data_IF_903382971572
#
_entry.id   IF_903382971572
#
_cell.length_a   1.000
_cell.length_b   1.000
_cell.length_c   1.000
_cell.angle_alpha   90.00
_cell.angle_beta   90.00
_cell.angle_gamma   90.00
#
_symmetry.space_group_name_H-M   'P 1'
#
loop_
_entity.id
_entity.type
_entity.pdbx_description
1 polymer ?
#
# COMPACT_ATOMS: atom_id res chain seq x y z
N UNK A 1 -40.62 -19.77 13.91
CA UNK A 1 -39.87 -20.17 13.14
C UNK A 1 -39.75 -18.63 12.28
N UNK A 2 -38.65 -18.26 11.87
CA UNK A 2 -38.48 -17.35 10.53
C UNK A 2 -38.45 -15.74 11.25
N UNK A 3 -37.13 -15.26 12.26
CA UNK A 3 -36.57 -13.87 12.17
C UNK A 3 -36.00 -13.55 11.20
N UNK A 4 -36.44 -12.76 9.99
CA UNK A 4 -35.53 -11.79 9.05
C UNK A 4 -34.47 -11.27 9.59
N UNK A 5 -33.07 -11.63 9.11
CA UNK A 5 -31.92 -10.89 9.50
C UNK A 5 -31.92 -9.39 8.53
N UNK A 6 -32.40 -8.00 8.90
CA UNK A 6 -31.73 -7.06 7.62
C UNK A 6 -30.35 -6.47 7.40
N UNK A 7 -30.32 -6.43 6.49
CA UNK A 7 -28.79 -5.83 6.34
C UNK A 7 -29.14 -4.83 6.10
N UNK A 8 -28.01 -3.68 7.82
CA UNK A 8 -27.92 -2.62 7.31
C UNK A 8 -27.15 -1.91 6.55
N UNK A 9 -27.42 -0.98 5.61
CA UNK A 9 -26.55 -0.43 4.79
C UNK A 9 -25.95 0.68 5.71
N UNK A 10 -24.71 1.10 6.74
CA UNK A 10 -24.30 2.28 6.53
C UNK A 10 -23.77 3.27 5.84
N UNK A 11 -24.48 4.32 5.68
CA UNK A 11 -23.95 5.27 4.68
C UNK A 11 -22.91 6.43 5.14
N UNK A 12 -22.03 6.82 5.08
CA UNK A 12 -20.68 7.24 5.51
C UNK A 12 -20.92 8.54 4.47
N UNK A 13 -21.43 9.78 5.00
CA UNK A 13 -21.37 10.78 4.40
C UNK A 13 -20.04 11.84 4.68
N UNK A 14 -19.24 11.96 4.01
CA UNK A 14 -17.74 12.77 4.60
C UNK A 14 -18.01 14.33 4.12
N UNK A 15 -18.59 14.78 4.66
CA UNK A 15 -18.91 16.70 4.72
C UNK A 15 -17.67 17.01 4.41
N UNK A 16 -17.38 17.11 3.23
CA UNK A 16 -15.91 18.18 3.05
C UNK A 16 -16.24 19.43 3.25
N UNK A 17 -15.60 20.47 3.90
CA UNK A 17 -15.70 21.54 4.05
C UNK A 17 -16.26 22.68 2.89
N UNK A 18 -16.91 23.17 2.89
CA UNK A 18 -17.55 23.54 1.69
C UNK A 18 -16.20 25.02 0.53
N UNK A 19 -15.29 24.83 1.24
CA UNK A 19 -13.81 25.57 0.49
C UNK A 19 -13.24 24.96 -0.41
N UNK A 20 -13.06 23.53 -0.48
CA UNK A 20 -12.86 23.00 -1.60
C UNK A 20 -13.69 23.23 -3.18
N UNK A 21 -13.66 24.53 -3.39
CA UNK A 21 -13.87 24.62 -4.63
C UNK A 21 -12.68 24.37 -5.93
N UNK A 22 -13.18 23.28 -6.58
CA UNK A 22 -12.18 22.53 -7.30
C UNK A 22 -12.21 23.69 -8.89
N UNK A 23 -11.46 24.44 -8.77
CA UNK A 23 -11.27 25.34 -9.76
C UNK A 23 -11.14 24.73 -10.92
N UNK A 24 -12.35 24.90 -12.15
CA UNK A 24 -12.38 24.31 -13.61
C UNK A 24 -11.42 25.41 -13.96
N UNK A 25 -10.20 24.36 -14.94
CA UNK A 25 -9.76 25.29 -15.61
C UNK A 25 -8.37 25.93 -15.20
N UNK A 26 -6.60 25.58 -15.09
CA UNK A 26 -5.47 25.68 -16.28
C UNK A 26 -5.61 24.89 -17.10
N UNK A 27 -5.88 25.31 -18.31
CA UNK A 27 -5.90 24.80 -19.66
C UNK A 27 -4.28 25.10 -19.98
N UNK A 28 -3.16 24.28 -19.64
CA UNK A 28 -1.77 24.09 -20.86
C UNK A 28 -2.39 24.08 -21.76
N UNK A 29 -2.03 25.10 -23.09
CA UNK A 29 -1.89 25.09 -24.31
C UNK A 29 -1.18 24.30 -24.87
N UNK A 30 -0.71 23.11 -24.89
CA UNK A 30 -0.84 22.04 -26.25
C UNK A 30 -0.78 22.72 -27.40
N UNK A 31 0.44 23.13 -27.82
CA UNK A 31 0.92 23.69 -29.47
C UNK A 31 0.70 22.09 -30.40
N UNK A 32 -0.02 21.86 -31.22
CA UNK A 32 -0.01 21.03 -32.06
C UNK A 32 1.33 20.67 -32.91
N UNK A 33 1.77 19.70 -33.48
CA UNK A 33 2.88 19.55 -34.26
C UNK A 33 2.06 18.71 -35.11
N UNK A 34 2.25 18.98 -36.21
CA UNK A 34 1.99 18.73 -37.72
C UNK A 34 1.80 17.09 -38.08
N UNK A 35 0.68 16.89 -38.71
CA UNK A 35 1.14 15.41 -39.35
C UNK A 35 2.27 15.22 -40.65
N UNK A 36 3.26 14.41 -40.37
CA UNK A 36 3.96 14.00 -41.45
C UNK A 36 5.23 13.59 -40.90
N UNK A 37 5.26 12.64 -40.38
CA UNK A 37 6.45 11.81 -40.49
C UNK A 37 6.27 10.64 -39.77
N UNK A 38 6.96 9.33 -40.21
CA UNK A 38 7.45 8.41 -39.65
C UNK A 38 7.52 7.63 -38.27
N UNK A 39 6.44 6.60 -38.14
CA UNK A 39 6.94 6.11 -37.30
C UNK A 39 7.54 5.07 -36.85
N UNK A 40 8.49 5.86 -35.96
CA UNK A 40 9.72 5.17 -34.83
C UNK A 40 9.13 5.17 -33.62
N UNK A 41 9.08 3.93 -32.98
CA UNK A 41 8.73 3.39 -31.80
C UNK A 41 10.06 3.81 -31.43
N UNK A 42 10.73 4.84 -31.01
CA UNK A 42 11.84 5.20 -29.52
C UNK A 42 11.09 4.93 -28.42
N UNK A 43 11.15 3.41 -27.96
CA UNK A 43 10.80 3.02 -26.32
C UNK A 43 12.44 3.54 -26.28
N UNK A 44 12.40 4.69 -25.17
CA UNK A 44 13.92 5.04 -24.72
C UNK A 44 13.99 3.69 -23.45
N UNK A 45 14.50 3.13 -24.35
CA UNK A 45 15.77 2.33 -23.23
C UNK A 45 16.17 2.97 -21.94
N UNK A 46 15.62 3.32 -20.59
CA UNK A 46 16.17 3.69 -19.71
C UNK A 46 17.55 2.64 -19.67
N UNK A 47 18.57 3.05 -19.48
CA UNK A 47 19.88 2.21 -19.32
C UNK A 47 19.75 1.54 -17.74
N UNK A 48 20.74 0.56 -18.04
CA UNK A 48 20.80 -0.39 -16.36
C UNK A 48 20.99 0.66 -15.61
N UNK A 49 20.68 1.14 -14.76
CA UNK A 49 21.20 2.39 -13.63
C UNK A 49 21.93 1.68 -12.88
N UNK A 50 23.03 1.93 -12.75
CA UNK A 50 24.34 1.69 -11.61
C UNK A 50 24.21 2.85 -11.13
N UNK A 51 23.91 2.12 -9.67
CA UNK A 51 23.63 3.09 -8.32
C UNK A 51 24.83 4.21 -8.25
N UNK A 52 25.23 5.90 -8.32
CA UNK A 52 26.11 5.98 -9.01
C UNK A 52 26.74 5.89 -7.47
N UNK A 53 27.65 5.45 -7.33
CA UNK A 53 28.87 5.49 -6.28
C UNK A 53 28.96 6.73 -5.76
N UNK A 54 28.47 6.82 -4.74
CA UNK A 54 29.50 7.53 -3.31
C UNK A 54 29.10 7.03 -2.24
N UNK A 55 29.34 6.04 -2.36
CA UNK A 55 29.27 4.93 -1.00
C UNK A 55 30.23 5.09 -0.07
N UNK A 56 29.62 5.61 0.99
CA UNK A 56 30.35 5.86 2.27
C UNK A 56 29.03 6.15 3.33
N UNK A 57 28.26 5.95 3.41
CA UNK A 57 26.80 6.71 4.33
C UNK A 57 25.57 5.31 3.70
N UNK A 58 25.83 4.79 2.77
CA UNK A 58 24.40 3.98 2.38
C UNK A 58 24.29 2.53 2.82
N UNK A 59 25.54 2.10 3.15
CA UNK A 59 25.76 0.29 3.88
C UNK A 59 25.15 0.40 5.07
N UNK A 60 24.63 1.54 5.69
CA UNK A 60 24.37 1.15 6.94
C UNK A 60 23.24 0.27 7.30
N UNK A 61 22.76 -0.19 8.03
CA UNK A 61 20.99 -0.77 8.83
C UNK A 61 20.31 0.19 8.70
N UNK A 62 18.86 -0.69 8.05
CA UNK A 62 17.66 0.53 8.07
C UNK A 62 17.29 0.82 9.50
N UNK A 63 17.47 2.24 9.90
CA UNK A 63 17.24 2.99 11.08
C UNK A 63 15.44 2.81 11.34
N UNK A 64 15.05 2.96 12.06
CA UNK A 64 13.71 2.91 12.96
C UNK A 64 12.49 3.90 12.01
N UNK A 65 13.27 5.36 12.40
CA UNK A 65 13.16 6.96 11.82
C UNK A 65 12.80 6.04 10.13
N UNK A 66 14.14 5.85 9.65
CA UNK A 66 13.80 5.39 7.83
C UNK A 66 12.83 4.49 7.62
N UNK A 67 12.72 3.24 8.39
CA UNK A 67 11.50 2.54 8.07
C UNK A 67 10.12 3.09 8.49
N UNK A 68 10.10 4.10 9.38
CA UNK A 68 8.82 4.72 9.92
C UNK A 68 8.53 5.80 9.04
N UNK A 69 9.91 6.38 8.36
CA UNK A 69 9.48 7.37 6.96
C UNK A 69 8.71 6.95 5.78
N UNK A 70 8.52 5.46 5.24
CA UNK A 70 7.86 4.98 4.42
C UNK A 70 6.40 4.62 4.67
N UNK A 71 5.97 5.10 5.94
CA UNK A 71 4.28 4.98 5.97
C UNK A 71 3.93 3.97 7.47
N UNK A 72 5.24 3.18 8.14
CA UNK A 72 4.74 1.93 8.57
C UNK A 72 4.72 2.62 9.97
N UNK A 73 4.21 1.95 11.16
CA UNK A 73 4.32 2.43 12.43
C UNK A 73 5.16 1.37 13.39
N UNK A 74 5.02 0.34 12.65
CA UNK A 74 5.63 -0.60 13.04
C UNK A 74 7.53 -0.91 13.71
N UNK A 75 7.71 -1.60 14.29
CA UNK A 75 9.21 -1.48 14.33
C UNK A 75 10.20 -1.84 12.67
N UNK A 76 11.28 -2.07 12.47
CA UNK A 76 11.74 -2.51 11.75
C UNK A 76 11.41 -4.15 11.13
N UNK A 77 11.41 -4.83 10.57
CA UNK A 77 10.85 -6.56 10.49
C UNK A 77 12.24 -7.17 10.46
N UNK A 78 13.04 -8.11 11.71
CA UNK A 78 13.37 -8.67 12.08
C UNK A 78 14.10 -9.58 10.51
N UNK A 79 13.22 -10.04 9.76
CA UNK A 79 13.29 -10.95 8.52
C UNK A 79 13.60 -10.52 7.69
N UNK A 80 13.24 -9.15 7.25
CA UNK A 80 13.55 -8.34 6.28
C UNK A 80 14.95 -7.89 6.22
N UNK A 81 15.09 -7.46 7.46
CA UNK A 81 16.42 -7.39 8.01
C UNK A 81 18.04 -8.24 7.71
N UNK A 82 17.10 -9.42 7.99
CA UNK A 82 17.69 -10.60 8.16
C UNK A 82 17.91 -10.72 6.35
N UNK A 83 17.30 -10.68 5.65
CA UNK A 83 17.41 -11.10 4.15
C UNK A 83 18.11 -9.94 3.82
N UNK A 84 18.10 -8.68 4.14
CA UNK A 84 19.34 -7.70 3.34
C UNK A 84 20.49 -7.96 3.79
N UNK A 85 20.60 -8.64 5.28
CA UNK A 85 21.78 -9.24 5.25
C UNK A 85 22.48 -10.28 4.69
N UNK A 86 21.97 -11.38 4.12
CA UNK A 86 21.63 -12.31 3.37
C UNK A 86 22.40 -11.53 2.45
N UNK A 87 21.35 -10.81 1.74
CA UNK A 87 21.89 -10.17 0.19
C UNK A 87 23.52 -9.14 0.43
N UNK A 88 23.59 -8.86 1.45
CA UNK A 88 25.37 -7.96 1.57
C UNK A 88 25.95 -9.09 1.46
N UNK A 89 26.14 -9.79 2.79
CA UNK A 89 26.96 -11.04 2.83
C UNK A 89 27.16 -11.73 1.27
N UNK A 90 26.27 -12.07 0.88
CA UNK A 90 25.97 -12.60 -0.81
C UNK A 90 27.03 -11.77 -1.61
N UNK A 91 26.93 -10.39 -1.15
CA UNK A 91 27.56 -9.87 -2.75
C UNK A 91 29.20 -9.53 -2.46
N UNK A 92 29.51 -9.48 -0.88
CA UNK A 92 30.79 -9.80 -0.38
C UNK A 92 31.21 -10.55 -0.94
N UNK A 93 31.21 -12.41 -1.11
CA UNK A 93 31.08 -13.47 -1.40
C UNK A 93 31.40 -13.65 -2.73
N UNK A 94 30.35 -13.08 -3.51
CA UNK A 94 30.40 -13.66 -5.12
C UNK A 94 31.12 -12.07 -5.80
N UNK A 95 32.06 -10.94 -4.92
CA UNK A 95 32.69 -10.15 -5.78
C UNK A 95 31.70 -9.33 -6.39
N UNK A 96 30.41 -9.48 -6.44
CA UNK A 96 29.61 -8.75 -7.83
C UNK A 96 28.37 -8.26 -7.14
N UNK A 97 28.35 -7.00 -7.71
CA UNK A 97 27.55 -5.81 -7.07
C UNK A 97 25.85 -5.93 -7.28
N UNK A 98 24.77 -6.10 -6.47
CA UNK A 98 23.63 -5.61 -6.48
C UNK A 98 23.23 -4.74 -7.56
N UNK A 99 23.01 -5.45 -8.74
CA UNK A 99 22.55 -4.52 -9.99
C UNK A 99 20.80 -4.52 -9.96
N UNK A 100 19.96 -3.34 -9.21
CA UNK A 100 18.45 -3.44 -9.77
C UNK A 100 18.25 -2.75 -10.96
N UNK A 101 17.53 -3.01 -11.57
CA UNK A 101 16.75 -2.42 -12.84
C UNK A 101 15.72 -3.35 -13.50
N UNK A 102 15.27 -3.05 -14.72
CA UNK A 102 14.03 -3.41 -15.43
C UNK A 102 12.75 -3.14 -15.17
N UNK A 103 11.50 -3.35 -15.26
CA UNK A 103 10.39 -2.91 -14.83
C UNK A 103 10.00 -3.81 -13.71
N UNK A 104 9.72 -2.56 -12.63
CA UNK A 104 9.76 -2.57 -11.36
C UNK A 104 11.02 -3.26 -10.68
N UNK A 105 12.40 -2.91 -11.21
CA UNK A 105 13.63 -2.46 -10.50
C UNK A 105 14.08 -3.61 -9.28
N UNK A 106 13.98 -4.95 -10.04
CA UNK A 106 14.63 -6.58 -9.39
C UNK A 106 16.05 -6.34 -9.79
N UNK A 107 16.44 -7.00 -8.78
CA UNK A 107 17.80 -7.52 -8.95
C UNK A 107 17.92 -8.05 -10.54
N UNK A 108 19.36 -7.69 -11.18
CA UNK A 108 19.40 -8.11 -12.53
C UNK A 108 21.34 -9.03 -12.52
N UNK A 109 21.78 -9.23 -13.38
CA UNK A 109 22.90 -10.00 -13.71
C UNK A 109 23.07 -11.10 -13.26
N UNK A 110 24.39 -11.89 -12.98
CA UNK A 110 24.87 -12.89 -12.83
C UNK A 110 24.55 -12.78 -10.55
N UNK A 111 24.83 -11.72 -10.55
CA UNK A 111 24.19 -11.48 -8.81
C UNK A 111 22.70 -12.21 -8.61
N UNK A 112 22.03 -11.60 -9.13
CA UNK A 112 20.34 -12.51 -9.54
C UNK A 112 20.44 -13.76 -9.81
N UNK A 113 21.05 -14.29 -10.63
CA UNK A 113 21.13 -15.74 -10.52
C UNK A 113 21.79 -16.61 -9.49
N UNK A 114 22.51 -16.35 -8.82
CA UNK A 114 23.39 -16.51 -7.29
C UNK A 114 22.36 -16.25 -5.96
N UNK A 115 21.91 -15.27 -5.97
CA UNK A 115 20.86 -14.75 -4.97
C UNK A 115 19.27 -15.78 -5.14
N UNK A 116 18.88 -15.97 -6.40
CA UNK A 116 17.68 -16.56 -6.94
C UNK A 116 18.16 -18.39 -6.50
N UNK A 117 19.31 -18.85 -6.52
CA UNK A 117 19.36 -20.45 -6.39
C UNK A 117 19.62 -20.55 -4.79
N UNK A 118 20.31 -19.28 -4.20
CA UNK A 118 20.12 -19.54 -2.81
C UNK A 118 18.90 -19.56 -2.27
N UNK A 119 18.23 -18.26 -2.48
CA UNK A 119 16.67 -18.55 -2.50
C UNK A 119 15.86 -19.54 -2.35
N UNK A 120 16.15 -20.26 -3.40
CA UNK A 120 14.86 -21.55 -3.85
C UNK A 120 15.75 -22.30 -2.89
N UNK A 121 16.81 -22.55 -2.59
CA UNK A 121 17.53 -24.00 -1.78
C UNK A 121 16.83 -23.07 -0.29
N UNK A 122 16.70 -21.64 0.47
CA UNK A 122 16.22 -21.72 1.84
C UNK A 122 14.99 -21.87 1.94
N UNK A 123 13.98 -21.23 0.35
CA UNK A 123 12.82 -21.34 0.42
C UNK A 123 11.97 -22.82 0.18
N UNK A 124 12.77 -23.91 -0.47
CA UNK A 124 12.73 -25.35 -0.12
C UNK A 124 12.72 -26.18 1.27
N UNK A 125 13.85 -25.20 2.40
CA UNK A 125 14.44 -25.97 3.34
C UNK A 125 13.69 -25.09 4.48
N UNK A 126 12.16 -24.39 4.61
CA UNK A 126 11.51 -23.89 5.04
C UNK A 126 10.39 -24.96 4.62
N UNK A 127 9.73 -25.54 5.62
CA UNK A 127 8.69 -26.92 6.04
C UNK A 127 7.30 -25.96 5.89
N UNK A 128 7.06 -24.90 7.13
CA UNK A 128 6.23 -24.15 7.43
C UNK A 128 5.22 -23.36 5.87
N UNK A 129 4.63 -23.86 5.63
CA UNK A 129 3.96 -22.34 4.43
C UNK A 129 3.60 -21.13 4.60
N UNK A 130 2.94 -21.07 6.36
CA UNK A 130 3.45 -19.23 6.90
C UNK A 130 4.99 -18.58 6.53
N UNK A 131 5.38 -19.54 7.04
CA UNK A 131 7.03 -19.28 7.62
C UNK A 131 7.21 -18.71 5.65
N UNK A 132 7.11 -19.69 4.44
CA UNK A 132 7.75 -19.67 2.99
C UNK A 132 7.07 -18.62 2.58
N UNK A 133 5.81 -17.81 3.02
CA UNK A 133 5.14 -16.75 2.81
C UNK A 133 5.68 -15.35 3.16
N UNK A 134 6.28 -15.63 4.66
CA UNK A 134 6.68 -14.77 5.17
C UNK A 134 7.76 -14.41 4.83
N UNK A 135 9.33 -15.38 4.45
CA UNK A 135 10.27 -15.05 4.08
C UNK A 135 10.19 -14.68 2.33
N UNK A 136 9.15 -15.04 1.36
CA UNK A 136 8.75 -14.72 0.59
C UNK A 136 8.51 -12.78 0.63
N UNK A 137 7.55 -12.81 1.51
CA UNK A 137 7.20 -11.25 1.71
C UNK A 137 8.54 -10.20 1.94
N UNK A 138 9.20 -10.73 3.01
CA UNK A 138 10.42 -10.00 3.46
C UNK A 138 11.47 -9.79 2.37
N UNK A 139 11.60 -11.10 1.69
CA UNK A 139 12.31 -11.00 0.35
C UNK A 139 12.26 -9.75 -0.53
N UNK A 140 10.77 -9.78 -1.03
CA UNK A 140 10.40 -8.68 -1.80
C UNK A 140 10.59 -7.50 -1.09
N UNK A 141 10.45 -7.25 0.24
CA UNK A 141 10.10 -5.72 0.40
C UNK A 141 11.95 -5.32 0.74
N UNK A 142 13.08 -6.59 1.48
CA UNK A 142 14.41 -6.22 1.28
C UNK A 142 14.95 -5.72 -0.02
N UNK A 143 14.44 -6.47 -1.73
CA UNK A 143 15.07 -5.98 -2.80
C UNK A 143 14.45 -4.58 -2.97
N UNK A 144 13.25 -4.10 -2.48
CA UNK A 144 12.55 -3.06 -2.79
C UNK A 144 13.78 -1.87 -2.10
N UNK A 145 13.91 -2.21 -0.75
CA UNK A 145 14.39 -1.36 0.06
C UNK A 145 16.03 -1.18 -0.50
N UNK A 146 16.57 -1.81 -1.12
CA UNK A 146 17.64 -2.05 -1.60
C UNK A 146 17.44 -1.38 -2.84
N UNK A 147 16.86 -1.96 -3.52
CA UNK A 147 16.58 -0.94 -4.87
C UNK A 147 16.45 0.49 -4.45
N UNK A 148 15.71 0.55 -4.11
CA UNK A 148 14.76 2.03 -3.66
C UNK A 148 16.01 3.16 -3.36
N UNK A 149 17.08 2.49 -2.23
CA UNK A 149 17.34 3.77 -1.30
C UNK A 149 18.32 4.95 -1.93
N UNK A 150 17.92 5.98 -1.45
CA UNK A 150 18.85 6.94 -1.93
C UNK A 150 18.53 7.81 -3.32
N UNK A 151 16.83 7.49 -3.69
CA UNK A 151 16.49 7.88 -4.66
C UNK A 151 14.94 8.25 -4.92
N UNK A 152 14.32 7.26 -3.83
CA UNK A 152 12.61 7.36 -3.72
C UNK A 152 12.87 8.34 -2.29
N UNK A 153 11.42 9.37 -2.30
CA UNK A 153 11.15 9.91 -1.45
C UNK A 153 10.72 8.55 -0.51
N UNK A 154 11.16 9.24 0.93
CA UNK A 154 10.02 7.90 1.84
C UNK A 154 8.56 7.61 1.86
N UNK A 155 8.66 9.22 1.73
CA UNK A 155 6.65 9.85 2.13
C UNK A 155 5.94 9.57 0.40
N UNK A 156 6.82 9.84 -0.39
CA UNK A 156 5.58 9.46 -1.65
C UNK A 156 6.06 8.37 -2.83
N UNK A 157 7.38 7.43 -2.32
CA UNK A 157 8.20 7.00 -2.84
C UNK A 157 8.00 7.36 -4.76
N UNK A 158 8.12 8.49 -4.69
CA UNK A 158 8.71 9.14 -6.35
C UNK A 158 9.83 9.40 -6.16
N UNK A 159 10.34 9.27 -7.57
CA UNK A 159 11.97 9.94 -7.25
C UNK A 159 12.40 11.14 -6.58
N UNK A 160 13.21 11.31 -5.93
CA UNK A 160 13.54 12.68 -5.63
C UNK A 160 13.21 13.97 -5.86
N UNK A 161 13.83 13.98 -7.54
CA UNK A 161 13.29 14.65 -8.52
C UNK A 161 11.97 15.06 -8.43
N UNK A 162 11.25 14.07 -8.73
CA UNK A 162 9.54 14.58 -8.83
C UNK A 162 8.56 14.38 -8.08
N UNK A 163 9.33 14.33 -6.41
CA UNK A 163 8.98 14.52 -5.40
C UNK A 163 7.79 16.01 -5.29
N UNK A 164 5.94 14.94 -4.47
CA UNK A 164 5.21 16.02 -5.13
C UNK A 164 4.86 15.90 -3.15
N UNK A 165 5.65 15.52 -2.31
CA UNK A 165 5.03 15.69 -1.16
C UNK A 165 4.90 17.20 -0.57
N UNK A 166 5.43 18.33 -1.12
CA UNK A 166 5.44 19.70 -1.20
C UNK A 166 4.00 20.50 -1.57
N UNK A 167 3.39 19.87 -2.53
CA UNK A 167 2.00 19.80 -3.17
C UNK A 167 1.00 18.98 -2.20
N UNK A 168 0.91 18.28 -1.37
CA UNK A 168 0.07 17.42 -0.79
C UNK A 168 0.06 18.48 0.92
N UNK A 169 -1.09 18.87 0.68
CA UNK A 169 -2.20 20.01 1.63
C UNK A 169 -2.79 18.47 2.62
N UNK A 170 -1.89 18.67 3.98
CA UNK A 170 -2.19 17.40 5.30
C UNK A 170 -3.69 17.90 5.25
N UNK A 171 -5.13 16.82 5.78
CA UNK A 171 -5.62 17.30 5.93
C UNK A 171 -6.26 16.30 7.21
N UNK A 172 -6.90 17.00 8.49
CA UNK A 172 -7.12 16.05 9.67
C UNK A 172 -8.28 15.03 9.18
N UNK A 173 -7.98 13.60 9.37
CA UNK A 173 -9.27 13.01 9.57
C UNK A 173 -10.26 12.85 10.74
N UNK A 174 -10.88 12.43 10.91
CA UNK A 174 -12.05 12.51 12.20
C UNK A 174 -11.53 11.27 12.87
N UNK A 175 -11.07 12.19 14.21
CA UNK A 175 -10.38 10.72 15.38
C UNK A 175 -10.78 9.48 15.51
N UNK A 176 -11.95 9.20 14.92
CA UNK A 176 -12.76 7.86 14.93
C UNK A 176 -12.50 7.13 13.73
N UNK A 177 -11.88 7.63 12.68
CA UNK A 177 -11.69 6.60 11.69
C UNK A 177 -9.90 6.75 11.64
N UNK A 178 -10.06 5.67 11.32
CA UNK A 178 -8.52 4.74 10.89
C UNK A 178 -8.50 4.19 9.67
N UNK A 179 -7.85 4.38 8.60
CA UNK A 179 -7.33 3.52 7.39
C UNK A 179 -6.31 2.53 7.77
N UNK A 180 -6.52 1.30 7.07
CA UNK A 180 -5.48 0.24 7.24
C UNK A 180 -5.08 -0.28 5.59
N UNK A 181 -4.07 0.46 5.12
CA UNK A 181 -3.45 -0.04 3.75
C UNK A 181 -2.86 -1.31 3.70
N UNK A 182 -3.44 -2.04 3.54
CA UNK A 182 -2.84 -3.60 3.92
C UNK A 182 -2.14 -3.95 2.41
N UNK A 183 -0.85 -3.49 2.70
CA UNK A 183 -0.37 -3.89 1.06
C UNK A 183 0.26 -4.44 1.01
N UNK A 184 0.11 -5.69 -0.68
CA UNK A 184 1.36 -6.64 -1.17
C UNK A 184 2.56 -6.50 -1.39
N UNK A 185 3.78 -7.21 -1.14
CA UNK A 185 4.96 -7.04 -0.67
C UNK A 185 5.55 -6.48 -2.28
N UNK A 186 4.84 -7.21 -3.42
CA UNK A 186 4.83 -6.50 -4.72
C UNK A 186 5.29 -5.17 -4.74
N UNK A 187 4.09 -5.05 -4.28
CA UNK A 187 3.55 -3.42 -4.67
C UNK A 187 3.99 -2.20 -3.57
N UNK A 188 5.05 -2.68 -2.78
CA UNK A 188 6.06 -1.53 -1.63
C UNK A 188 6.92 -1.04 -2.45
N UNK A 189 7.06 0.44 -2.31
CA UNK A 189 7.79 1.32 -2.74
C UNK A 189 7.53 1.48 -4.02
N UNK A 190 6.46 1.18 -4.67
CA UNK A 190 6.17 1.17 -6.59
C UNK A 190 5.56 2.69 -6.67
N UNK A 191 5.87 3.16 -7.99
CA UNK A 191 5.16 4.52 -7.82
C UNK A 191 3.50 5.14 -8.52
N UNK A 192 3.40 3.88 -8.77
CA UNK A 192 2.28 3.78 -9.49
C UNK A 192 1.21 3.05 -8.02
N UNK A 193 1.20 3.01 -7.05
CA UNK A 193 0.59 2.95 -6.07
C UNK A 193 0.26 4.24 -5.58
N UNK A 194 -1.49 4.30 -5.37
CA UNK A 194 -1.87 5.52 -5.02
C UNK A 194 -2.22 5.46 -3.58
N UNK A 195 -2.57 4.22 -3.38
CA UNK A 195 -2.69 4.04 -1.70
C UNK A 195 -1.72 4.94 -0.70
N UNK A 196 -0.86 4.75 -0.88
CA UNK A 196 0.17 5.77 -0.19
C UNK A 196 -0.37 6.78 0.04
N UNK A 197 -1.12 7.81 -0.94
CA UNK A 197 -1.61 9.03 -0.82
C UNK A 197 -2.36 9.48 0.33
N UNK A 198 -3.04 7.90 1.05
CA UNK A 198 -3.92 8.41 2.19
C UNK A 198 -2.76 8.93 3.45
N UNK A 199 -1.89 7.93 3.63
CA UNK A 199 -0.93 8.35 5.00
C UNK A 199 -0.03 9.49 4.78
N UNK A 200 -0.28 10.04 2.91
CA UNK A 200 0.24 11.40 2.93
C UNK A 200 -0.49 12.88 3.40
N UNK A 201 -1.58 12.59 3.00
CA UNK A 201 -3.26 13.19 3.62
C UNK A 201 -3.30 13.57 4.81
N UNK A 202 -3.46 11.93 5.51
CA UNK A 202 -3.79 11.96 7.00
C UNK A 202 -3.03 11.21 7.84
N UNK A 203 -1.39 11.57 7.34
CA UNK A 203 -0.70 11.09 8.35
C UNK A 203 -0.73 9.62 8.53
N UNK A 204 0.50 9.11 9.35
CA UNK A 204 0.43 7.74 9.84
C UNK A 204 -0.04 7.57 11.03
N UNK A 205 -0.80 8.02 11.90
CA UNK A 205 -1.64 7.54 12.87
C UNK A 205 -3.26 7.45 12.55
N UNK A 206 -3.76 8.03 11.27
CA UNK A 206 -4.96 8.31 10.60
C UNK A 206 -4.53 7.05 9.55
N UNK A 207 -3.63 6.97 8.65
CA UNK A 207 -3.59 5.88 7.84
C UNK A 207 -2.27 5.02 7.87
N UNK A 208 -2.63 3.76 8.19
CA UNK A 208 -1.31 2.73 8.70
C UNK A 208 -1.42 1.84 7.63
N UNK A 209 0.82 1.91 7.10
CA UNK A 209 0.72 1.16 6.22
C UNK A 209 0.99 -0.45 7.08
N UNK A 210 0.19 -1.24 7.01
CA UNK A 210 0.18 -2.69 6.95
C UNK A 210 1.20 -4.08 5.92
N UNK A 211 1.88 -4.43 5.50
CA UNK A 211 2.46 -5.09 4.82
C UNK A 211 1.70 -6.45 5.18
N UNK A 212 1.18 -7.24 3.90
CA UNK A 212 1.35 -8.53 4.09
C UNK A 212 2.03 -9.10 3.85
N UNK A 213 2.13 -10.63 4.84
CA UNK A 213 3.07 -11.69 5.23
C UNK A 213 4.47 -11.20 5.95
N UNK A 214 4.17 -9.34 6.27
CA UNK A 214 4.95 -9.42 7.77
C UNK A 214 4.13 -9.18 8.68
N UNK A 215 4.64 -10.66 9.43
CA UNK A 215 3.99 -11.18 11.07
C UNK A 215 4.06 -9.59 11.93
N UNK A 216 4.32 -8.58 11.95
CA UNK A 216 5.15 -7.78 12.90
C UNK A 216 3.74 -6.80 12.19
N UNK A 217 3.72 -6.20 11.32
CA UNK A 217 2.92 -5.55 10.98
C UNK A 217 0.97 -5.63 11.01
N UNK A 218 0.94 -7.38 10.69
CA UNK A 218 -0.11 -8.18 10.64
C UNK A 218 -0.51 -8.11 11.91
N UNK A 219 0.61 -8.49 13.44
CA UNK A 219 -0.25 -8.53 14.47
C UNK A 219 -0.50 -7.18 14.94
N UNK A 220 -0.06 -5.89 14.67
CA UNK A 220 0.02 -4.52 15.08
C UNK A 220 -1.77 -4.53 14.49
N UNK A 221 -1.92 -4.93 13.75
CA UNK A 221 -3.40 -4.47 12.36
C UNK A 221 -4.64 -5.44 13.11
N UNK A 222 -4.21 -6.72 13.74
CA UNK A 222 -4.95 -8.09 13.73
C UNK A 222 -5.17 -7.44 15.67
N UNK A 223 -4.26 -6.75 16.30
CA UNK A 223 -4.75 -6.59 18.15
C UNK A 223 -6.16 -5.09 17.80
N UNK A 224 -5.05 -4.14 17.03
CA UNK A 224 -6.05 -2.86 16.59
C UNK A 224 -7.79 -3.47 16.37
N UNK A 225 -8.10 -4.53 15.75
CA UNK A 225 -9.00 -5.26 15.18
C UNK A 225 -9.75 -5.68 16.33
N UNK A 226 -9.10 -6.80 17.04
CA UNK A 226 -9.41 -7.29 18.13
C UNK A 226 -9.45 -6.37 19.28
N UNK A 227 -8.90 -5.37 19.31
CA UNK A 227 -9.61 -4.18 20.00
C UNK A 227 -10.62 -3.12 20.29
N UNK A 228 -10.59 -3.15 18.52
CA UNK A 228 -11.81 -1.90 17.95
C UNK A 228 -13.19 -2.91 18.08
N UNK A 229 -13.10 -4.51 18.34
CA UNK A 229 -13.99 -5.13 18.24
C UNK A 229 -14.69 -5.50 16.32
N UNK A 230 -15.43 -6.24 16.00
CA UNK A 230 -15.65 -7.03 14.82
C UNK A 230 -16.48 -5.75 14.44
N UNK A 231 -17.35 -5.09 14.82
CA UNK A 231 -18.18 -3.86 14.44
C UNK A 231 -17.36 -3.06 13.71
N UNK A 232 -16.85 -2.17 14.17
CA UNK A 232 -15.46 -1.32 13.87
C UNK A 232 -14.83 -1.64 13.00
N UNK A 233 -14.77 -2.61 12.38
CA UNK A 233 -13.93 -3.29 11.47
C UNK A 233 -14.63 -3.52 10.11
N UNK A 234 -14.44 -2.44 8.96
CA UNK A 234 -14.64 -2.50 7.85
C UNK A 234 -13.51 -2.64 6.52
N UNK A 235 -13.97 -3.84 5.61
CA UNK A 235 -13.19 -3.80 4.49
C UNK A 235 -13.26 -3.61 3.27
N UNK A 236 -12.84 -2.41 2.84
CA UNK A 236 -13.50 -2.53 1.07
C UNK A 236 -12.70 -2.66 0.18
N UNK A 237 -13.65 -3.78 -0.41
CA UNK A 237 -12.78 -4.69 -1.77
C UNK A 237 -14.11 -4.70 -2.55
N UNK A 238 -14.15 -4.46 -3.85
CA UNK A 238 -14.47 -4.37 -5.05
C UNK A 238 -15.15 -5.95 -5.07
N UNK A 239 -16.50 -5.55 -5.20
CA UNK A 239 -17.17 -7.21 -5.85
C UNK A 239 -17.66 -7.13 -7.29
N UNK A 240 -17.24 -7.87 -7.48
CA UNK A 240 -16.86 -8.47 -8.89
C UNK A 240 -17.97 -8.60 -9.72
N UNK A 241 -19.46 -9.16 -8.87
CA UNK A 241 -20.78 -9.79 -9.59
C UNK A 241 -21.42 -8.23 -9.37
N UNK A 242 -20.98 -7.14 -9.28
CA UNK A 242 -21.84 -5.92 -9.52
C UNK A 242 -21.54 -4.91 -10.19
N UNK A 243 -22.70 -4.71 -11.40
CA UNK A 243 -22.28 -3.44 -12.28
C UNK A 243 -21.87 -2.44 -11.41
N UNK A 244 -20.58 -1.89 -12.22
CA UNK A 244 -19.88 -0.57 -11.28
C UNK A 244 -21.23 0.42 -11.28
N UNK A 245 -21.20 1.34 -10.23
CA UNK A 245 -21.75 2.93 -10.38
C UNK A 245 -20.92 3.59 -10.24
N UNK A 246 -21.31 5.03 -10.84
CA UNK A 246 -20.57 5.47 -11.26
C UNK A 246 -20.49 6.64 -10.17
N UNK A 247 -19.52 7.73 -9.80
CA UNK A 247 -19.51 8.72 -8.64
C UNK A 247 -20.67 9.50 -8.64
N UNK A 248 -21.07 9.47 -10.13
CA UNK A 248 -22.22 10.59 -9.89
C UNK A 248 -23.40 9.87 -9.79
N UNK A 249 -23.86 8.58 -9.83
CA UNK A 249 -25.15 7.76 -9.26
C UNK A 249 -24.69 7.37 -7.71
N UNK A 250 -24.20 7.27 -7.07
CA UNK A 250 -23.68 7.54 -5.59
C UNK A 250 -24.35 9.09 -5.09
N UNK A 251 -23.74 10.13 -5.94
CA UNK A 251 -24.20 11.34 -5.32
C UNK A 251 -26.00 11.64 -5.65
N UNK A 252 -26.00 10.58 -6.74
CA UNK A 252 -27.79 11.26 -7.30
C UNK A 252 -28.75 10.48 -6.16
N UNK A 253 -28.41 9.44 -5.36
CA UNK A 253 -29.15 8.87 -4.33
C UNK A 253 -29.44 9.74 -3.02
N UNK A 254 -28.75 11.13 -3.07
CA UNK A 254 -29.27 11.57 -1.90
C UNK A 254 -30.04 12.46 -1.65
N UNK A 255 -31.66 11.75 -1.14
CA UNK A 255 -32.43 12.76 -1.56
C UNK A 255 -32.64 12.78 0.27
N UNK A 256 -32.36 14.15 0.57
CA UNK A 256 -32.56 14.08 2.11
C UNK A 256 -33.57 14.23 2.83
N UNK A 257 -33.96 13.67 3.53
CA UNK A 257 -34.87 13.30 4.84
C UNK A 257 -34.41 12.27 5.78
N UNK A 258 -33.84 12.83 7.21
CA UNK A 258 -33.89 11.96 8.32
C UNK A 258 -32.74 11.07 8.10
N UNK A 259 -31.56 11.83 8.61
CA UNK A 259 -30.39 10.96 9.13
C UNK A 259 -29.63 12.13 10.46
N UNK A 260 -30.43 12.75 11.52
CA UNK A 260 -29.82 12.92 12.70
C UNK A 260 -29.31 11.91 13.12
N UNK A 261 -28.45 11.48 12.77
CA UNK A 261 -27.13 10.62 13.66
C UNK A 261 -26.90 11.44 14.91
N UNK A 262 -27.56 10.66 16.16
CA UNK A 262 -26.97 10.84 16.99
C UNK A 262 -25.93 10.19 18.12
N UNK A 263 -25.07 10.67 17.07
CA UNK A 263 -23.65 10.08 17.82
C UNK A 263 -23.60 10.41 19.38
N UNK A 264 -24.07 9.77 20.37
CA UNK A 264 -23.96 10.30 21.76
C UNK A 264 -22.65 9.98 22.37
N UNK A 265 -22.00 11.04 22.50
CA UNK A 265 -20.75 11.37 22.97
C UNK A 265 -20.51 10.74 24.40
N UNK A 266 -20.87 9.54 24.50
CA UNK A 266 -21.09 8.58 25.86
C UNK A 266 -20.23 7.22 26.06
N UNK A 267 -18.80 6.78 25.60
CA UNK A 267 -17.87 6.45 25.60
C UNK A 267 -16.53 6.57 24.97
N UNK A 268 -15.52 5.98 25.46
CA UNK A 268 -14.19 6.15 24.77
C UNK A 268 -14.09 5.62 23.46
N UNK A 269 -14.91 6.11 22.68
CA UNK A 269 -15.03 5.17 21.27
C UNK A 269 -13.88 5.19 20.84
N UNK A 270 -13.80 3.53 20.69
CA UNK A 270 -12.46 2.97 19.45
C UNK A 270 -12.96 3.15 18.57
N UNK A 271 -11.57 3.13 17.32
CA UNK A 271 -11.87 3.78 15.79
C UNK A 271 -12.29 3.25 14.91
N UNK A 272 -13.29 3.73 14.06
CA UNK A 272 -13.77 2.78 12.74
C UNK A 272 -12.55 2.03 12.22
N UNK A 273 -12.52 0.86 11.60
CA UNK A 273 -10.97 0.32 11.13
C UNK A 273 -11.65 0.00 9.39
N UNK A 274 -10.99 1.04 8.96
CA UNK A 274 -11.36 0.49 7.03
C UNK A 274 -10.01 0.19 6.69
N UNK A 275 -9.88 -1.46 6.20
CA UNK A 275 -9.32 -1.72 5.33
C UNK A 275 -9.52 -1.64 4.35
N UNK A 276 -8.41 -1.12 3.30
CA UNK A 276 -8.21 -1.34 2.05
C UNK A 276 -6.80 -1.86 1.51
N UNK A 277 -7.56 -2.93 0.68
CA UNK A 277 -6.62 -4.10 -0.30
C UNK A 277 -5.73 -3.41 -1.04
N UNK A 278 -4.46 -3.37 -0.99
CA UNK A 278 -3.70 -3.01 -2.30
C UNK A 278 -3.05 -3.63 -3.00
N UNK A 279 -3.20 -4.18 -3.79
CA UNK A 279 -2.80 -5.36 -4.63
C UNK A 279 -3.02 -5.68 -5.91
N UNK A 280 -2.27 -6.15 -6.77
CA UNK A 280 -3.15 -6.82 -8.39
C UNK A 280 -4.18 -7.32 -8.24
N UNK A 281 -5.49 -7.80 -8.63
CA UNK A 281 -6.54 -8.50 -8.44
C UNK A 281 -5.97 -9.97 -8.32
N UNK A 282 -5.31 -10.72 -8.57
CA UNK A 282 -5.19 -12.06 -8.09
C UNK A 282 -4.24 -12.05 -6.43
N UNK A 283 -3.76 -11.01 -6.26
CA UNK A 283 -3.15 -10.84 -4.88
C UNK A 283 -3.56 -9.95 -3.97
N UNK A 284 -4.61 -9.45 -4.35
CA UNK A 284 -5.99 -8.84 -3.42
C UNK A 284 -6.90 -9.97 -2.70
N UNK A 285 -7.29 -10.95 -3.96
CA UNK A 285 -7.88 -11.77 -2.99
C UNK A 285 -7.22 -12.66 -2.72
N UNK A 286 -5.90 -13.14 -2.54
CA UNK A 286 -5.26 -13.54 -1.32
C UNK A 286 -5.11 -13.09 -0.01
N UNK A 287 -4.89 -12.01 -0.39
CA UNK A 287 -5.12 -10.82 1.52
C UNK A 287 -6.56 -11.01 1.42
N UNK A 288 -7.49 -10.63 0.89
CA UNK A 288 -8.84 -10.99 1.14
C UNK A 288 -9.58 -12.21 1.59
N UNK A 289 -9.14 -13.22 1.62
CA UNK A 289 -9.10 -14.60 1.84
C UNK A 289 -8.54 -14.77 3.30
N UNK A 290 -7.20 -14.30 4.05
CA UNK A 290 -6.68 -14.29 5.23
C UNK A 290 -7.53 -13.27 6.22
N UNK A 291 -7.72 -12.39 5.63
CA UNK A 291 -9.06 -11.16 6.74
C UNK A 291 -10.08 -11.81 6.56
N UNK A 292 -10.41 -13.07 5.65
CA UNK A 292 -11.78 -13.71 5.87
C UNK A 292 -11.28 -14.83 7.21
N UNK A 293 -10.55 -15.25 7.09
CA UNK A 293 -10.24 -16.44 8.02
C UNK A 293 -9.49 -16.03 9.29
N UNK A 294 -8.52 -14.91 9.54
CA UNK A 294 -8.97 -14.19 10.86
C UNK A 294 -10.53 -14.04 10.88
N UNK A 295 -10.58 -14.49 12.11
CA UNK A 295 -11.93 -14.54 12.80
C UNK A 295 -12.78 -13.43 13.56
N UNK A 296 -11.74 -12.31 13.32
CA UNK A 296 -12.10 -10.73 13.51
C UNK A 296 -13.12 -10.11 12.41
N UNK A 297 -13.25 -10.74 11.31
CA UNK A 297 -14.29 -9.64 10.65
C UNK A 297 -15.98 -10.47 10.79
N UNK A 298 -16.45 -9.85 11.09
CA UNK A 298 -18.54 -10.44 11.26
C UNK A 298 -19.16 -10.22 10.13
N UNK A 299 -20.20 -10.59 9.90
CA UNK A 299 -20.72 -10.93 8.46
C UNK A 299 -20.81 -9.63 7.57
N UNK A 300 -21.06 -8.50 8.57
CA UNK A 300 -20.33 -7.64 7.73
C UNK A 300 -19.66 -7.10 6.71
N UNK A 301 -19.01 -8.03 6.15
CA UNK A 301 -18.11 -8.22 4.81
C UNK A 301 -19.07 -7.62 3.47
N UNK A 302 -20.46 -6.97 3.78
CA UNK A 302 -21.52 -6.46 2.51
C UNK A 302 -21.67 -5.08 3.11
N UNK A 303 -20.43 -4.48 2.95
CA UNK A 303 -20.63 -2.91 2.94
C UNK A 303 -20.47 -2.82 1.32
N UNK A 304 -21.57 -2.90 0.51
CA UNK A 304 -21.89 -2.20 -0.48
C UNK A 304 -21.37 -0.22 -0.95
N UNK A 305 -20.20 -0.53 -1.13
CA UNK A 305 -19.66 0.35 -1.14
C UNK A 305 -18.71 0.64 -2.53
N UNK A 306 -19.30 0.96 -3.58
CA UNK A 306 -18.53 1.14 -4.87
C UNK A 306 -17.88 2.36 -5.42
N UNK A 307 -16.15 1.76 -4.92
CA UNK A 307 -15.52 3.08 -5.59
C UNK A 307 -14.22 2.53 -6.02
N UNK A 308 -13.78 3.12 -7.21
CA UNK A 308 -12.25 3.03 -7.67
C UNK A 308 -12.22 2.28 -8.55
N UNK A 309 -12.71 2.71 -10.12
CA UNK A 309 -11.90 2.67 -11.09
C UNK A 309 -11.13 3.52 -11.99
N UNK A 310 -10.01 3.86 -12.31
CA UNK A 310 -9.12 4.55 -12.67
C UNK A 310 -9.32 6.52 -12.83
#
# INVERSE_FOLDING_TARGET
MLSSAGNRVLTFTFQFSPSLKFSAKTHKEFRPRSHNSSIMNSAFRSSPREAQVNDARFGGTITLEEWQGWGCVSPVPPMVTEVIQDLKLLENNIDAHMVFGGNGGKLQGDFKIQEDKKHRAKYQALGDSEKKFQFFSARQIACRLLGSRGYLCQKCWLPMEDCMCSNIKPCSLWHGIRFWLYMHPKDFLRQNNTGKLLWQLFGVQAATLCLYGISEDEKIMWNAFKDAGKAKVWCLYPNQNIVPRTVQDAFSCQSSADLECTLSSTTRDRPLNFVLIDGTWSNSAAMFRRLKTSTIMGPNLYGSSSYWCS
#
